data_IF_122255547368
#
_entry.id   IF_122255547368
#
_cell.length_a   1.000
_cell.length_b   1.000
_cell.length_c   1.000
_cell.angle_alpha   90.00
_cell.angle_beta   90.00
_cell.angle_gamma   90.00
#
_symmetry.space_group_name_H-M   'P 1'
#
loop_
_entity.id
_entity.type
_entity.pdbx_description
1 polymer ?
#
# COMPACT_ATOMS: atom_id res chain seq x y z
N UNK A 1 51.40 39.07 -16.87
CA UNK A 1 50.67 40.22 -16.61
C UNK A 1 49.11 40.28 -16.98
N UNK A 2 48.20 39.65 -15.91
CA UNK A 2 47.96 39.80 -14.46
C UNK A 2 47.45 38.64 -14.61
N UNK A 3 46.61 38.17 -12.97
CA UNK A 3 45.99 37.68 -12.01
C UNK A 3 44.83 38.62 -11.71
N UNK A 4 43.88 38.55 -11.39
CA UNK A 4 43.13 37.31 -10.00
C UNK A 4 41.86 37.02 -10.40
N UNK A 5 41.48 36.33 -9.54
CA UNK A 5 40.28 35.10 -9.21
C UNK A 5 39.13 36.28 -8.11
N UNK A 6 37.61 35.83 -7.99
CA UNK A 6 37.10 34.27 -7.70
C UNK A 6 35.86 34.07 -7.86
N UNK A 7 35.69 32.30 -7.73
CA UNK A 7 34.56 31.81 -8.11
C UNK A 7 33.11 32.31 -7.34
N UNK A 8 31.99 31.59 -7.95
CA UNK A 8 30.40 31.38 -7.30
C UNK A 8 30.16 30.32 -7.34
N UNK A 9 29.74 29.16 -6.35
CA UNK A 9 29.14 28.01 -6.10
C UNK A 9 27.37 28.34 -6.48
N UNK A 10 26.77 27.76 -7.04
CA UNK A 10 25.41 27.84 -6.94
C UNK A 10 25.00 26.51 -6.47
N UNK A 11 24.95 26.69 -5.51
CA UNK A 11 23.87 25.52 -4.84
C UNK A 11 22.21 25.38 -5.20
N UNK A 12 22.11 25.00 -6.27
CA UNK A 12 20.50 24.69 -6.49
C UNK A 12 20.06 23.71 -5.43
N UNK A 13 19.42 24.07 -4.48
CA UNK A 13 18.86 23.78 -3.41
C UNK A 13 17.23 23.50 -4.18
N UNK A 14 17.20 22.35 -4.82
CA UNK A 14 16.18 21.25 -5.01
C UNK A 14 14.84 21.48 -4.11
N UNK A 15 14.20 22.62 -4.16
CA UNK A 15 12.52 22.62 -3.02
C UNK A 15 12.08 21.62 -3.22
N UNK A 16 11.23 20.64 -2.40
CA UNK A 16 10.90 19.75 -2.22
C UNK A 16 9.30 20.36 -2.41
N UNK A 17 8.25 19.71 -3.25
CA UNK A 17 7.03 20.28 -3.57
C UNK A 17 6.29 20.43 -2.12
N UNK A 18 5.32 21.29 -1.80
CA UNK A 18 4.33 21.40 -0.88
C UNK A 18 3.64 20.19 -0.60
N UNK A 19 3.26 19.37 0.08
CA UNK A 19 2.38 18.43 0.83
C UNK A 19 1.22 19.22 0.27
N UNK A 20 0.30 18.92 0.19
CA UNK A 20 -1.32 19.68 -0.10
C UNK A 20 -1.84 19.01 1.09
N UNK A 21 -2.37 20.44 1.79
CA UNK A 21 -2.76 19.80 3.04
C UNK A 21 -4.36 19.57 2.76
N UNK A 22 -4.29 17.94 3.75
CA UNK A 22 -5.16 17.46 4.28
C UNK A 22 -5.87 18.40 5.44
N UNK A 23 -6.21 19.29 5.16
CA UNK A 23 -7.22 19.78 5.63
C UNK A 23 -8.11 18.77 7.27
N UNK A 24 -7.07 18.66 8.06
CA UNK A 24 -8.42 17.95 9.43
C UNK A 24 -8.58 19.14 9.99
N UNK A 25 -9.77 19.88 9.65
CA UNK A 25 -10.61 20.53 10.25
C UNK A 25 -10.96 20.32 11.51
N UNK A 26 -10.59 20.62 12.76
CA UNK A 26 -11.10 20.61 14.08
C UNK A 26 -11.79 21.35 14.73
N UNK A 27 -12.93 22.03 13.61
CA UNK A 27 -13.87 22.74 14.58
C UNK A 27 -15.09 22.65 14.15
N UNK A 28 -16.20 22.02 14.31
CA UNK A 28 -17.53 22.74 14.50
C UNK A 28 -18.51 20.74 14.51
N UNK A 29 -19.30 21.07 15.26
CA UNK A 29 -19.93 19.84 15.69
C UNK A 29 -20.96 19.57 14.61
N UNK A 30 -20.99 18.38 13.86
CA UNK A 30 -21.87 17.74 13.26
C UNK A 30 -21.73 16.21 13.61
N UNK A 31 -22.71 15.43 14.21
CA UNK A 31 -22.54 14.17 14.59
C UNK A 31 -22.97 13.49 12.88
N UNK A 32 -21.91 13.06 12.06
CA UNK A 32 -22.02 11.86 11.27
C UNK A 32 -20.96 11.09 11.57
N UNK A 33 -21.88 10.15 11.16
CA UNK A 33 -21.83 8.74 11.83
C UNK A 33 -20.42 8.56 11.34
N UNK A 34 -19.88 7.79 12.11
CA UNK A 34 -18.08 7.33 12.38
C UNK A 34 -17.68 6.34 11.36
N UNK A 35 -18.14 5.81 10.08
CA UNK A 35 -17.55 5.48 9.25
C UNK A 35 -16.52 5.61 8.84
N UNK A 36 -15.16 6.29 8.76
CA UNK A 36 -14.15 6.78 8.30
C UNK A 36 -13.50 5.72 7.60
N UNK A 37 -14.29 5.40 6.35
CA UNK A 37 -13.44 4.90 4.67
C UNK A 37 -11.85 3.66 5.69
N UNK A 38 -12.40 2.54 5.83
CA UNK A 38 -11.61 1.37 6.35
C UNK A 38 -10.92 1.78 7.40
N UNK A 39 -10.66 2.49 8.22
CA UNK A 39 -9.77 2.62 8.89
C UNK A 39 -9.99 1.63 10.47
N UNK A 40 -11.35 1.07 10.87
CA UNK A 40 -11.91 0.17 11.23
C UNK A 40 -10.97 -1.44 10.99
N UNK A 41 -10.92 -1.23 9.55
CA UNK A 41 -9.43 -2.26 9.55
C UNK A 41 -8.91 -2.82 9.92
N UNK A 42 -7.73 -1.14 10.45
CA UNK A 42 -6.78 -0.85 11.07
C UNK A 42 -6.37 -0.60 12.33
N UNK A 43 -7.24 -1.78 13.19
CA UNK A 43 -7.26 -1.12 15.23
C UNK A 43 -5.85 -0.06 15.58
N UNK A 44 -4.59 -0.58 15.03
CA UNK A 44 -3.25 0.00 15.82
C UNK A 44 -3.48 1.28 15.26
N UNK A 45 -4.01 1.66 14.38
CA UNK A 45 -3.98 3.46 13.41
C UNK A 45 -5.00 3.97 15.01
N UNK A 46 -5.79 3.81 15.21
CA UNK A 46 -7.32 4.26 16.06
C UNK A 46 -6.21 4.59 17.45
N UNK A 47 -5.26 4.28 17.63
CA UNK A 47 -4.74 3.92 19.36
C UNK A 47 -4.94 2.73 20.07
N UNK A 48 -5.64 1.57 19.67
CA UNK A 48 -6.50 1.21 20.03
C UNK A 48 -4.89 -0.42 20.41
N UNK A 49 -4.68 -0.56 21.54
CA UNK A 49 -3.93 -1.88 21.54
C UNK A 49 -4.25 -2.94 21.21
N UNK A 50 -4.08 -3.73 20.47
CA UNK A 50 -4.46 -4.85 20.05
C UNK A 50 -4.63 -5.81 21.17
N UNK A 51 -6.07 -6.37 21.77
CA UNK A 51 -6.04 -7.18 22.82
C UNK A 51 -6.14 -8.45 22.34
N UNK A 52 -5.39 -9.80 22.67
CA UNK A 52 -5.30 -10.95 22.49
C UNK A 52 -6.99 -11.79 23.13
N UNK A 53 -7.41 -12.06 22.33
CA UNK A 53 -8.98 -12.89 23.13
C UNK A 53 -8.18 -14.26 23.66
N UNK A 54 -8.70 -13.99 25.11
CA UNK A 54 -8.37 -15.54 25.78
C UNK A 54 -8.56 -16.92 25.34
N UNK A 55 -9.69 -16.65 24.71
CA UNK A 55 -10.05 -18.41 23.95
C UNK A 55 -9.57 -18.48 22.86
N UNK A 56 -9.07 -17.93 22.05
CA UNK A 56 -7.97 -17.97 20.97
C UNK A 56 -6.41 -18.37 21.32
N UNK A 57 -6.00 -17.48 22.16
CA UNK A 57 -4.86 -17.27 22.65
C UNK A 57 -4.67 -18.83 23.16
N UNK A 58 -5.74 -19.55 24.35
CA UNK A 58 -5.61 -20.99 24.78
C UNK A 58 -5.69 -21.60 23.51
N UNK A 59 -6.04 -21.30 22.07
CA UNK A 59 -6.12 -22.50 20.97
C UNK A 59 -5.12 -21.98 20.10
N UNK A 60 -4.12 -21.16 20.58
CA UNK A 60 -2.59 -21.11 19.54
C UNK A 60 -2.89 -20.03 18.59
N UNK A 61 -4.41 -19.68 18.22
CA UNK A 61 -4.54 -18.40 17.13
C UNK A 61 -4.03 -17.14 17.30
N UNK A 62 -3.88 -16.66 18.52
CA UNK A 62 -3.67 -15.35 18.54
C UNK A 62 -2.42 -15.42 20.32
N UNK A 63 -1.35 -13.81 20.41
CA UNK A 63 -0.35 -14.15 21.45
C UNK A 63 0.98 -13.98 20.39
N UNK A 64 0.92 -14.34 19.63
CA UNK A 64 2.67 -14.12 18.54
C UNK A 64 2.75 -12.60 18.34
N UNK A 65 2.02 -12.04 18.64
CA UNK A 65 2.13 -10.46 17.39
C UNK A 65 3.04 -9.78 17.45
N UNK A 66 4.00 -9.95 17.99
CA UNK A 66 5.00 -9.36 18.25
C UNK A 66 6.21 -10.44 17.25
N UNK A 67 6.02 -11.90 17.05
CA UNK A 67 6.71 -12.30 16.98
C UNK A 67 6.09 -12.33 14.80
N UNK A 68 5.40 -11.84 15.00
CA UNK A 68 4.81 -11.97 13.41
C UNK A 68 4.76 -10.82 12.85
N UNK A 69 5.29 -9.25 14.16
CA UNK A 69 5.50 -8.24 13.45
C UNK A 69 7.28 -8.37 12.90
N UNK A 70 7.88 -8.56 13.82
CA UNK A 70 9.51 -9.24 13.00
C UNK A 70 9.87 -9.77 11.94
N UNK A 71 8.51 -10.75 11.93
CA UNK A 71 8.75 -11.48 10.47
C UNK A 71 8.21 -10.97 9.42
N UNK A 72 7.11 -10.02 9.53
CA UNK A 72 6.62 -9.04 8.76
C UNK A 72 7.70 -8.59 8.33
N UNK A 73 8.30 -7.48 9.04
CA UNK A 73 9.64 -6.42 8.52
C UNK A 73 10.87 -7.16 7.82
N UNK A 74 11.00 -8.44 8.42
CA UNK A 74 12.04 -9.28 8.01
C UNK A 74 11.34 -9.68 6.17
N UNK A 75 10.27 -10.11 6.10
CA UNK A 75 10.26 -10.46 4.99
C UNK A 75 9.62 -8.76 3.59
N UNK A 76 9.20 -8.05 4.29
CA UNK A 76 9.51 -6.30 3.50
C UNK A 76 10.88 -6.45 3.37
N UNK A 77 11.82 -6.49 3.97
CA UNK A 77 13.04 -6.21 3.97
C UNK A 77 13.67 -6.93 2.76
N UNK A 78 13.41 -8.41 2.85
CA UNK A 78 13.91 -9.54 1.43
C UNK A 78 13.41 -9.04 0.27
N UNK A 79 11.85 -8.47 0.76
CA UNK A 79 10.69 -8.65 -1.15
C UNK A 79 11.72 -6.82 -1.58
N UNK A 80 12.00 -5.95 -0.47
CA UNK A 80 12.43 -4.43 -1.31
C UNK A 80 14.35 -5.11 -1.61
N UNK A 81 14.67 -5.86 -1.03
CA UNK A 81 15.90 -6.16 -1.38
C UNK A 81 16.20 -7.50 -2.67
N UNK A 82 14.97 -7.95 -2.52
CA UNK A 82 15.38 -9.14 -3.88
C UNK A 82 14.09 -9.26 -5.10
N UNK A 83 13.29 -8.66 -4.13
CA UNK A 83 12.13 -8.24 -5.37
C UNK A 83 12.10 -7.26 -6.84
N UNK A 84 12.18 -7.88 -8.08
CA UNK A 84 11.97 -6.81 -9.24
C UNK A 84 10.76 -6.33 -9.20
N UNK A 85 9.87 -6.20 -9.01
CA UNK A 85 8.55 -5.33 -8.96
C UNK A 85 8.64 -4.50 -7.66
N UNK A 86 8.75 -4.96 -6.60
CA UNK A 86 9.21 -3.42 -5.28
C UNK A 86 9.48 -2.92 -5.99
N UNK A 87 11.22 -3.24 -5.79
CA UNK A 87 12.06 -2.66 -7.08
C UNK A 87 12.34 -1.19 -8.14
N UNK A 88 11.32 -1.85 -8.79
CA UNK A 88 10.60 -1.15 -9.88
C UNK A 88 9.53 0.09 -9.61
N UNK A 89 9.29 -0.18 -8.15
CA UNK A 89 7.81 0.59 -7.93
C UNK A 89 8.74 1.72 -6.75
N UNK A 90 9.76 1.45 -6.28
CA UNK A 90 10.72 1.94 -4.99
C UNK A 90 11.51 3.06 -5.86
N UNK A 91 11.73 2.66 -7.81
CA UNK A 91 12.29 3.58 -8.25
C UNK A 91 11.07 4.44 -9.04
N UNK A 92 10.09 4.13 -9.33
CA UNK A 92 9.25 4.97 -10.45
C UNK A 92 8.69 5.81 -8.96
N UNK A 93 8.66 5.24 -7.89
CA UNK A 93 7.81 6.62 -6.72
C UNK A 93 9.37 8.11 -6.40
N UNK A 94 10.58 6.86 -6.43
CA UNK A 94 11.82 8.23 -6.50
C UNK A 94 11.81 9.07 -7.66
N UNK A 95 11.80 8.32 -8.83
CA UNK A 95 11.80 9.41 -10.07
C UNK A 95 10.71 10.25 -10.35
N UNK A 96 9.24 10.02 -9.45
CA UNK A 96 8.47 11.04 -9.55
C UNK A 96 8.44 11.89 -8.35
N UNK A 97 9.57 11.80 -7.39
CA UNK A 97 9.28 12.73 -6.10
C UNK A 97 8.92 12.81 -5.10
N UNK A 98 8.71 11.37 -4.99
CA UNK A 98 8.21 10.54 -3.94
C UNK A 98 9.09 9.37 -3.15
N UNK A 99 10.44 9.53 -3.01
CA UNK A 99 10.83 8.80 -2.63
C UNK A 99 10.65 8.01 -1.53
N UNK A 100 10.58 6.61 -1.07
CA UNK A 100 10.59 5.84 0.17
C UNK A 100 11.40 5.92 0.94
N UNK A 101 11.23 5.87 2.16
CA UNK A 101 11.88 5.20 3.08
C UNK A 101 11.15 4.11 3.80
N UNK A 102 11.70 3.05 3.87
CA UNK A 102 11.09 1.74 4.36
C UNK A 102 10.79 1.74 6.03
N UNK A 103 11.35 2.09 6.22
CA UNK A 103 11.26 2.68 7.96
C UNK A 103 10.06 3.23 8.47
N UNK A 104 9.72 4.23 7.52
CA UNK A 104 8.78 5.68 7.32
C UNK A 104 7.57 5.45 6.66
N UNK A 105 7.62 4.30 5.72
CA UNK A 105 6.51 4.48 4.45
C UNK A 105 5.82 3.03 4.86
N UNK A 106 6.60 2.22 5.39
CA UNK A 106 5.61 0.84 5.57
C UNK A 106 5.55 0.21 6.69
N UNK A 107 4.50 -0.23 7.13
CA UNK A 107 4.39 -0.37 8.53
C UNK A 107 3.62 -1.78 8.44
N UNK A 108 4.10 -2.76 9.40
CA UNK A 108 3.51 -3.69 10.22
C UNK A 108 2.77 -4.29 11.20
N UNK A 109 0.97 -4.28 10.78
CA UNK A 109 0.25 -3.98 11.94
C UNK A 109 -0.36 -5.33 11.81
N UNK A 110 -1.16 -5.02 13.24
CA UNK A 110 -2.42 -6.46 12.78
C UNK A 110 -4.06 -5.51 12.24
N UNK A 111 -4.28 -6.49 11.48
CA UNK A 111 -5.33 -5.80 10.53
C UNK A 111 -6.52 -7.04 10.94
N UNK A 112 -7.84 -6.34 10.45
CA UNK A 112 -8.60 -7.09 10.06
C UNK A 112 -8.37 -8.83 9.34
N UNK A 113 -8.92 -9.66 9.63
CA UNK A 113 -8.81 -10.57 8.57
C UNK A 113 -9.45 -10.87 7.41
N UNK A 114 -10.09 -9.63 6.52
CA UNK A 114 -10.64 -9.83 5.18
C UNK A 114 -9.58 -9.29 4.43
N UNK A 115 -8.37 -8.40 5.19
CA UNK A 115 -7.71 -7.68 4.35
C UNK A 115 -5.95 -8.09 4.49
N UNK A 116 -5.56 -8.19 3.50
CA UNK A 116 -3.91 -8.50 3.70
C UNK A 116 -2.65 -7.43 3.43
N UNK A 117 -3.12 -5.74 3.39
CA UNK A 117 -2.76 -4.57 3.49
C UNK A 117 -3.66 -3.39 3.62
N UNK A 118 -3.20 -2.40 3.15
CA UNK A 118 -3.76 -1.22 2.62
C UNK A 118 -2.51 0.19 2.61
N UNK A 119 -2.69 1.33 1.95
CA UNK A 119 -2.19 2.28 1.87
C UNK A 119 -3.22 3.29 2.53
N UNK A 120 -2.52 4.24 2.96
CA UNK A 120 -2.93 5.12 3.73
C UNK A 120 -2.40 6.57 3.22
N UNK A 121 -3.55 7.52 2.14
CA UNK A 121 -2.78 8.37 2.18
C UNK A 121 -2.96 9.73 3.32
N UNK A 122 -3.20 9.35 4.16
CA UNK A 122 -3.23 10.33 5.64
C UNK A 122 -1.67 10.81 5.87
N UNK A 123 -0.93 9.46 6.46
CA UNK A 123 -0.06 9.19 7.16
C UNK A 123 1.33 8.76 5.56
N UNK A 124 0.70 8.61 4.52
CA UNK A 124 1.90 8.15 3.56
C UNK A 124 2.34 7.01 3.78
N UNK A 125 1.53 6.12 4.45
CA UNK A 125 2.21 4.59 4.86
C UNK A 125 1.29 3.27 3.95
N UNK A 126 2.24 2.27 3.80
CA UNK A 126 2.02 0.68 2.85
C UNK A 126 1.83 0.46 4.20
N UNK A 127 0.04 -0.59 5.00
CA UNK A 127 0.44 -1.24 5.88
C UNK A 127 0.49 -2.75 5.41
N UNK A 128 1.30 -3.17 5.79
CA UNK A 128 1.38 -4.94 5.82
C UNK A 128 0.59 -5.46 6.97
N UNK A 129 -0.34 -6.01 6.80
CA UNK A 129 -1.19 -6.99 7.77
C UNK A 129 -0.77 -8.06 8.04
N UNK A 130 0.26 -8.13 9.64
CA UNK A 130 1.09 -9.42 9.96
C UNK A 130 0.60 -10.64 10.49
N UNK A 131 -0.32 -10.65 10.67
CA UNK A 131 -1.21 -11.58 11.10
C UNK A 131 -1.85 -12.47 9.81
N UNK A 132 -2.01 -12.08 8.56
CA UNK A 132 -2.09 -12.20 7.03
C UNK A 132 -1.25 -12.97 6.54
N UNK A 133 -0.40 -11.75 5.98
CA UNK A 133 0.68 -11.60 5.33
C UNK A 133 1.92 -12.08 5.98
N UNK A 134 1.68 -13.58 6.01
CA UNK A 134 2.65 -14.74 6.49
C UNK A 134 3.77 -14.92 5.67
N UNK A 135 3.63 -14.74 4.77
CA UNK A 135 4.93 -15.65 3.61
C UNK A 135 5.56 -14.13 2.59
N UNK A 136 6.17 -14.53 2.35
CA UNK A 136 7.25 -13.05 1.24
C UNK A 136 6.79 -13.42 0.36
N UNK A 137 5.93 -14.45 -0.72
CA UNK A 137 5.20 -14.08 -1.37
C UNK A 137 3.87 -12.94 -1.71
N UNK A 138 3.30 -13.17 -0.27
CA UNK A 138 2.22 -12.36 0.00
C UNK A 138 2.51 -10.62 0.30
N UNK A 139 3.82 -10.65 1.09
CA UNK A 139 4.08 -9.58 1.46
C UNK A 139 4.84 -8.60 0.18
N UNK A 140 5.33 -9.40 -0.64
CA UNK A 140 5.83 -9.07 -2.11
C UNK A 140 4.64 -8.43 -2.52
N UNK A 141 3.37 -8.99 -3.08
CA UNK A 141 2.36 -9.01 -3.24
C UNK A 141 1.71 -7.61 -2.88
N UNK A 142 1.19 -7.81 -1.75
CA UNK A 142 1.23 -6.19 -0.78
C UNK A 142 1.77 -5.19 -1.12
N UNK A 143 3.40 -5.17 -1.24
CA UNK A 143 3.97 -4.02 -1.07
C UNK A 143 3.64 -3.75 -2.47
N UNK A 144 3.40 -4.79 -3.44
CA UNK A 144 3.46 -4.11 -4.97
C UNK A 144 2.26 -3.23 -5.11
N UNK A 145 1.31 -3.85 -4.93
CA UNK A 145 -0.43 -3.13 -5.01
C UNK A 145 -0.39 -1.86 -4.12
N UNK A 146 0.14 -1.98 -2.83
CA UNK A 146 -0.19 -1.05 -1.94
C UNK A 146 0.65 0.53 -2.66
N UNK A 147 1.90 0.23 -3.09
CA UNK A 147 3.13 0.68 -3.55
C UNK A 147 2.21 1.62 -5.07
N UNK A 148 1.41 0.89 -6.08
CA UNK A 148 0.56 1.24 -6.84
C UNK A 148 0.04 2.46 -6.25
N UNK A 149 -1.13 2.65 -5.44
CA UNK A 149 -2.00 3.34 -5.16
C UNK A 149 -1.11 4.39 -4.72
N UNK A 150 -0.04 4.04 -3.89
CA UNK A 150 0.94 5.30 -3.36
C UNK A 150 1.60 6.04 -4.29
N UNK A 151 1.68 5.11 -5.42
CA UNK A 151 2.60 6.24 -6.61
C UNK A 151 1.34 6.77 -7.59
N UNK A 152 -0.11 6.42 -7.58
CA UNK A 152 -0.99 6.64 -8.27
C UNK A 152 -1.78 8.13 -7.90
N UNK A 153 -1.49 8.34 -5.99
CA UNK A 153 -1.46 9.37 -5.32
C UNK A 153 -0.85 10.33 -5.07
N UNK A 154 1.03 10.21 -5.71
CA UNK A 154 2.00 10.87 -5.89
C UNK A 154 1.98 11.17 -6.92
N UNK A 155 1.58 10.97 -8.11
CA UNK A 155 1.71 11.42 -9.72
C UNK A 155 0.35 12.46 -9.74
N UNK A 156 -0.68 12.00 -9.27
CA UNK A 156 -1.90 12.24 -9.98
C UNK A 156 -2.86 12.86 -9.02
N UNK A 157 -3.64 13.72 -8.94
CA UNK A 157 -4.55 14.38 -7.77
C UNK A 157 -6.05 13.15 -7.13
N UNK A 158 -5.57 12.32 -7.01
CA UNK A 158 -6.02 11.33 -6.52
C UNK A 158 -6.83 11.49 -5.15
N UNK A 159 -8.38 11.21 -5.36
CA UNK A 159 -9.22 11.23 -3.98
C UNK A 159 -9.82 9.60 -4.40
N UNK A 160 -9.49 8.91 -3.19
CA UNK A 160 -10.30 7.91 -2.73
C UNK A 160 -11.13 8.01 -2.36
N UNK A 161 -11.91 9.20 -2.02
CA UNK A 161 -13.47 9.32 -2.11
C UNK A 161 -14.40 9.03 -3.36
N UNK A 162 -13.48 9.47 -4.64
CA UNK A 162 -14.02 9.54 -5.18
C UNK A 162 -14.14 8.19 -5.86
N UNK A 163 -15.23 7.63 -6.56
CA UNK A 163 -15.42 6.03 -6.66
C UNK A 163 -15.00 5.35 -8.12
N UNK A 164 -14.77 6.67 -9.23
CA UNK A 164 -13.75 6.66 -10.04
C UNK A 164 -12.38 7.08 -10.39
N UNK A 165 -12.19 7.55 -8.84
CA UNK A 165 -10.74 7.55 -8.85
C UNK A 165 -10.25 6.32 -8.04
N UNK A 166 -10.96 5.61 -7.07
CA UNK A 166 -10.35 4.63 -6.67
C UNK A 166 -10.86 3.46 -7.65
N UNK A 167 -12.02 3.19 -8.56
CA UNK A 167 -11.87 2.24 -9.32
C UNK A 167 -10.64 2.33 -10.31
N UNK A 168 -10.35 3.29 -10.69
CA UNK A 168 -9.05 3.61 -11.57
C UNK A 168 -7.87 2.82 -11.13
N UNK A 169 -7.42 3.53 -9.96
CA UNK A 169 -6.20 2.72 -9.24
C UNK A 169 -6.57 1.53 -8.89
N UNK A 170 -7.72 0.86 -8.63
CA UNK A 170 -7.51 -0.94 -8.31
C UNK A 170 -7.26 -1.29 -9.87
N UNK A 171 -8.11 -0.73 -10.89
CA UNK A 171 -8.12 -1.07 -12.29
C UNK A 171 -6.61 -1.61 -12.54
N UNK A 172 -5.83 -0.57 -12.27
CA UNK A 172 -4.03 0.09 -12.59
C UNK A 172 -3.50 -1.35 -11.64
N UNK A 173 -3.49 -1.17 -10.30
CA UNK A 173 -2.56 -2.01 -9.38
C UNK A 173 -3.47 -3.94 -9.82
N UNK A 174 -4.48 -3.97 -10.32
CA UNK A 174 -4.85 -5.60 -10.39
C UNK A 174 -4.42 -6.13 -11.94
N UNK A 175 -4.00 -4.94 -13.00
CA UNK A 175 -3.54 -4.99 -13.94
C UNK A 175 -2.12 -5.43 -13.72
N UNK A 176 -1.74 -5.06 -13.12
CA UNK A 176 -0.32 -4.69 -13.30
C UNK A 176 0.59 -5.94 -11.93
N UNK A 177 -0.22 -6.20 -10.87
CA UNK A 177 0.00 -6.93 -9.76
C UNK A 177 -0.52 -8.87 -9.64
N UNK A 178 -1.71 -8.71 -10.08
CA UNK A 178 -2.40 -9.75 -9.43
C UNK A 178 -2.70 -10.61 -11.25
N UNK A 179 -2.81 -10.10 -11.99
CA UNK A 179 -3.31 -11.02 -13.33
C UNK A 179 -2.25 -11.32 -14.04
N UNK A 180 -1.75 -12.67 -13.39
CA UNK A 180 -0.35 -13.37 -14.30
C UNK A 180 -1.88 -14.32 -15.23
N UNK A 181 -1.10 -14.55 -16.62
CA UNK A 181 -1.83 -15.60 -17.23
C UNK A 181 -1.64 -16.77 -16.24
N UNK A 182 -0.60 -17.09 -15.25
CA UNK A 182 -0.80 -18.48 -14.46
C UNK A 182 -1.46 -18.17 -12.65
N UNK A 183 -1.80 -17.22 -12.87
CA UNK A 183 -2.80 -16.76 -11.91
C UNK A 183 -4.08 -16.60 -12.25
N UNK A 184 -4.34 -16.48 -13.58
CA UNK A 184 -5.98 -16.64 -13.87
C UNK A 184 -6.00 -18.08 -14.72
N UNK A 185 -4.94 -18.87 -14.99
CA UNK A 185 -5.32 -20.43 -15.33
C UNK A 185 -5.78 -20.73 -13.45
N UNK A 186 -4.97 -20.58 -12.23
CA UNK A 186 -5.15 -21.15 -10.96
C UNK A 186 -6.75 -20.71 -10.39
N UNK A 187 -7.21 -19.28 -11.00
CA UNK A 187 -8.57 -18.70 -10.30
C UNK A 187 -9.53 -19.23 -11.30
N UNK A 188 -9.52 -19.76 -12.50
CA UNK A 188 -10.30 -20.51 -13.34
C UNK A 188 -11.23 -19.29 -14.30
N UNK A 189 -10.61 -18.24 -14.04
CA UNK A 189 -10.20 -17.55 -15.43
C UNK A 189 -10.24 -17.66 -16.74
N UNK A 190 -9.11 -18.39 -16.84
CA UNK A 190 -8.08 -19.01 -18.59
C UNK A 190 -8.55 -20.45 -18.27
N UNK A 191 -9.44 -20.51 -20.00
CA UNK A 191 -9.79 -21.50 -20.51
C UNK A 191 -8.84 -22.05 -21.42
N UNK A 192 -8.29 -23.26 -21.60
CA UNK A 192 -7.80 -23.70 -23.04
C UNK A 192 -8.77 -22.66 -24.49
N UNK A 193 -10.20 -22.72 -24.25
CA UNK A 193 -10.81 -21.55 -25.41
C UNK A 193 -11.06 -20.78 -25.11
N UNK A 194 -10.40 -19.70 -23.91
CA UNK A 194 -10.72 -18.26 -24.04
C UNK A 194 -10.06 -17.48 -23.34
N UNK A 195 -8.66 -18.11 -23.73
CA UNK A 195 -7.16 -17.18 -23.33
C UNK A 195 -7.19 -15.61 -23.33
N UNK A 196 -8.05 -15.00 -24.73
CA UNK A 196 -7.41 -13.69 -25.10
C UNK A 196 -8.32 -12.46 -24.17
N UNK A 197 -9.44 -13.21 -23.60
CA UNK A 197 -10.09 -12.03 -22.22
C UNK A 197 -9.70 -12.89 -20.78
N UNK A 198 -9.32 -13.23 -20.63
CA UNK A 198 -8.94 -14.16 -18.98
C UNK A 198 -7.96 -12.86 -18.33
N UNK A 199 -7.40 -12.10 -19.17
CA UNK A 199 -6.16 -10.99 -18.23
C UNK A 199 -7.34 -9.98 -17.71
N UNK A 200 -8.05 -9.96 -18.59
CA UNK A 200 -8.92 -8.37 -18.73
C UNK A 200 -10.27 -8.80 -17.63
N UNK A 201 -11.01 -9.46 -17.80
CA UNK A 201 -11.92 -10.40 -16.70
C UNK A 201 -11.12 -10.56 -15.31
N UNK A 202 -9.99 -10.63 -15.32
CA UNK A 202 -9.23 -11.12 -13.97
C UNK A 202 -9.40 -9.97 -13.41
N UNK A 203 -8.61 -8.90 -14.14
CA UNK A 203 -8.45 -7.26 -13.71
C UNK A 203 -10.22 -6.61 -13.27
N UNK A 204 -10.76 -6.52 -14.15
CA UNK A 204 -12.01 -6.10 -13.58
C UNK A 204 -12.73 -6.84 -12.03
N UNK A 205 -12.65 -8.54 -12.23
CA UNK A 205 -13.38 -8.92 -11.17
C UNK A 205 -12.34 -8.08 -9.63
N UNK A 206 -10.79 -8.51 -9.85
CA UNK A 206 -10.26 -7.70 -8.38
C UNK A 206 -10.65 -6.37 -8.64
N UNK A 207 -10.76 -6.02 -9.21
CA UNK A 207 -10.23 -4.05 -9.01
C UNK A 207 -12.17 -3.64 -8.60
N UNK A 208 -12.85 -4.86 -9.13
CA UNK A 208 -14.15 -4.61 -8.48
C UNK A 208 -14.68 -5.53 -6.83
N UNK A 209 -13.92 -6.41 -6.38
CA UNK A 209 -13.45 -6.75 -5.43
C UNK A 209 -12.75 -5.99 -4.45
N UNK A 210 -11.64 -5.32 -4.91
CA UNK A 210 -10.81 -3.98 -3.78
C UNK A 210 -12.22 -3.00 -3.81
N UNK A 211 -12.64 -2.47 -4.70
CA UNK A 211 -13.59 -1.14 -4.44
C UNK A 211 -14.87 -1.41 -3.59
N UNK A 212 -15.41 -2.96 -3.60
CA UNK A 212 -16.44 -3.72 -2.65
C UNK A 212 -15.96 -3.76 -0.83
N UNK A 213 -14.53 -3.57 -0.84
CA UNK A 213 -14.11 -3.84 0.16
C UNK A 213 -13.63 -2.66 1.07
N UNK A 214 -13.74 -1.39 0.61
CA UNK A 214 -13.64 -0.17 1.33
C UNK A 214 -14.66 0.77 1.24
#
# INVERSE_FOLDING_TARGET
MATPAPGKEGSSTKQTPPIPNAVIDRSSGEQQDGKQWGYDLYPERRGEKYKPSWGRVLLGMEGTENLDKIKCERNVYKCVKNSPMVKLMMGALKSSGCAIDIRRHIACEVCDVSVSGGYDPVLNQVVVCQNIARNEGIVQGVLTHEMIHMFDYCRNDLDFKNIDHLACTEIRAANLTHCSFMSAWTQGDASPFNIKEAHQNCVKTKALNSVLAV
#
